data_IF_235035765606
#
_entry.id   IF_235035765606
#
_cell.length_a   1.000
_cell.length_b   1.000
_cell.length_c   1.000
_cell.angle_alpha   90.00
_cell.angle_beta   90.00
_cell.angle_gamma   90.00
#
_symmetry.space_group_name_H-M   'P 1'
#
loop_
_entity.id
_entity.type
_entity.pdbx_description
1 polymer ?
#
# COMPACT_ATOMS: atom_id res chain seq x y z
N UNK A 1 12.24 -4.10 21.02
CA UNK A 1 11.17 -3.23 20.46
C UNK A 1 11.31 -3.14 19.50
N UNK A 2 10.56 -3.16 18.16
CA UNK A 2 10.42 -2.29 17.03
C UNK A 2 9.50 -1.07 17.09
N UNK A 3 10.79 -0.01 16.88
CA UNK A 3 9.37 1.46 17.06
C UNK A 3 8.56 1.22 15.87
N UNK A 4 7.70 1.06 15.74
CA UNK A 4 6.50 1.96 14.89
C UNK A 4 5.97 3.35 14.82
N UNK A 5 6.61 3.42 13.27
CA UNK A 5 6.66 4.67 12.62
C UNK A 5 5.06 4.64 12.44
N UNK A 6 4.35 6.11 12.99
CA UNK A 6 3.20 6.29 12.33
C UNK A 6 3.19 7.07 11.52
N UNK A 7 2.27 6.88 10.11
CA UNK A 7 2.04 7.49 9.31
C UNK A 7 0.58 7.77 9.15
N UNK A 8 0.51 9.11 8.43
CA UNK A 8 -0.92 9.62 8.51
C UNK A 8 -0.75 10.23 7.66
N UNK A 9 -2.28 10.31 6.72
CA UNK A 9 -3.09 11.53 5.48
C UNK A 9 -3.18 12.87 6.12
N UNK A 10 -2.84 13.64 5.48
CA UNK A 10 -3.45 14.82 6.00
C UNK A 10 -4.36 16.07 4.96
N UNK A 11 -5.24 16.32 4.29
CA UNK A 11 -6.28 16.65 3.76
C UNK A 11 -6.61 17.97 3.92
N UNK A 12 -6.81 18.72 3.38
CA UNK A 12 -7.23 19.94 3.13
C UNK A 12 -8.86 19.54 2.51
N UNK A 13 -9.98 20.11 3.19
CA UNK A 13 -11.20 20.13 2.85
C UNK A 13 -12.19 21.17 2.93
N UNK A 14 -12.00 22.50 2.05
CA UNK A 14 -12.96 23.81 2.10
C UNK A 14 -12.48 24.73 3.77
N UNK A 15 -11.32 24.69 4.29
CA UNK A 15 -10.80 25.20 5.38
C UNK A 15 -10.54 24.00 6.40
N UNK A 16 -10.95 22.64 6.47
CA UNK A 16 -10.68 22.15 7.84
C UNK A 16 -9.76 20.94 6.86
N UNK A 17 -8.61 20.44 8.26
CA UNK A 17 -7.90 19.69 8.14
C UNK A 17 -8.26 18.59 8.67
N UNK A 18 -8.31 17.16 7.46
CA UNK A 18 -8.40 15.83 8.45
C UNK A 18 -7.12 15.69 7.96
N UNK A 19 -7.22 14.80 9.38
CA UNK A 19 -5.73 13.74 9.55
C UNK A 19 -5.87 12.33 10.12
N UNK A 20 -5.88 11.62 9.32
CA UNK A 20 -6.26 10.03 9.98
C UNK A 20 -4.68 9.32 9.61
N UNK A 21 -4.57 8.81 10.78
CA UNK A 21 -3.49 7.46 10.93
C UNK A 21 -3.43 6.54 10.40
N UNK A 22 -2.57 6.12 9.71
CA UNK A 22 -2.63 5.22 9.22
C UNK A 22 -2.05 3.45 9.77
N UNK A 23 -2.97 2.63 10.42
CA UNK A 23 -2.76 1.61 10.60
C UNK A 23 -3.08 0.33 9.54
N UNK A 24 -3.53 -1.03 9.98
CA UNK A 24 -3.46 -1.86 9.22
C UNK A 24 -4.57 -1.90 8.00
N UNK A 25 -5.45 -0.74 8.20
CA UNK A 25 -6.40 -1.05 7.04
C UNK A 25 -6.77 -0.47 5.77
N UNK A 26 -5.11 -0.80 4.97
CA UNK A 26 -4.41 -0.19 4.03
C UNK A 26 -4.53 -0.87 3.19
N UNK A 27 -5.39 -0.41 1.76
CA UNK A 27 -6.03 -1.11 0.85
C UNK A 27 -5.68 -0.32 -0.36
N UNK A 28 -5.40 -1.01 -1.56
CA UNK A 28 -4.93 -0.69 -2.94
C UNK A 28 -5.49 -1.93 -3.77
N UNK A 29 -5.72 -1.47 -5.52
CA UNK A 29 -6.36 -2.48 -6.15
C UNK A 29 -5.17 -2.95 -7.37
N UNK A 30 -5.76 -4.25 -7.17
CA UNK A 30 -4.39 -4.98 -8.09
C UNK A 30 -4.33 -4.46 -9.62
N UNK A 31 -3.40 -4.07 -9.80
CA UNK A 31 -3.07 -3.95 -11.77
C UNK A 31 -3.83 -4.49 -12.35
N UNK A 32 -3.81 -6.01 -11.93
CA UNK A 32 -3.93 -7.12 -13.31
C UNK A 32 -5.75 -6.89 -13.14
N UNK A 33 -5.98 -7.39 -12.09
CA UNK A 33 -7.28 -7.71 -12.20
C UNK A 33 -8.37 -6.62 -11.45
N UNK A 34 -8.21 -5.48 -10.79
CA UNK A 34 -8.28 -4.93 -10.10
C UNK A 34 -9.11 -5.02 -8.90
N UNK A 35 -9.27 -6.13 -8.46
CA UNK A 35 -9.58 -6.41 -6.99
C UNK A 35 -8.91 -5.86 -5.51
N UNK A 36 -9.75 -5.58 -4.79
CA UNK A 36 -9.21 -4.97 -3.62
C UNK A 36 -7.72 -5.42 -3.20
N UNK A 37 -6.93 -5.40 -2.09
CA UNK A 37 -6.22 -6.43 -1.94
C UNK A 37 -5.50 -5.36 -0.34
N UNK A 38 -5.57 -5.76 0.75
CA UNK A 38 -4.69 -5.32 1.98
C UNK A 38 -3.20 -4.92 1.44
N UNK A 39 -2.92 -3.98 1.90
CA UNK A 39 -1.48 -4.10 1.85
C UNK A 39 -0.76 -3.47 3.22
N UNK A 40 0.31 -4.12 3.96
CA UNK A 40 0.90 -3.59 4.98
C UNK A 40 2.14 -2.92 4.73
N UNK A 41 2.12 -1.56 4.99
CA UNK A 41 3.19 -0.51 5.00
C UNK A 41 4.02 -0.64 5.33
N UNK A 42 4.13 -1.45 6.83
CA UNK A 42 5.60 -1.45 7.19
C UNK A 42 6.56 -2.12 6.64
N UNK A 43 6.18 -3.64 5.92
CA UNK A 43 6.46 -4.61 5.08
C UNK A 43 6.89 -3.85 3.90
N UNK A 44 6.53 -2.71 3.26
CA UNK A 44 6.76 -2.68 2.17
C UNK A 44 7.78 -1.52 1.89
N UNK A 45 7.58 -0.66 2.96
CA UNK A 45 8.49 0.83 3.49
C UNK A 45 10.05 0.66 4.02
N UNK A 46 10.17 -0.44 4.56
CA UNK A 46 11.17 -0.63 5.23
C UNK A 46 12.41 -0.39 4.57
N UNK A 47 12.86 -0.77 3.20
CA UNK A 47 13.80 -0.42 2.13
C UNK A 47 13.66 1.00 1.48
N UNK A 48 12.82 1.82 1.83
CA UNK A 48 12.12 3.19 0.88
C UNK A 48 11.43 2.87 -0.39
N UNK A 49 10.20 2.30 -0.45
CA UNK A 49 9.45 2.38 -1.63
C UNK A 49 8.99 4.00 -2.25
N UNK A 50 8.66 4.47 -3.09
CA UNK A 50 7.44 5.17 -3.54
C UNK A 50 6.54 4.64 -3.77
N UNK A 51 5.28 5.51 -3.38
CA UNK A 51 4.05 4.81 -2.90
C UNK A 51 3.47 5.49 -4.41
N UNK A 52 4.10 6.29 -5.12
CA UNK A 52 3.60 7.18 -6.72
C UNK A 52 4.03 5.87 -7.81
N UNK A 53 4.90 4.62 -7.60
CA UNK A 53 5.71 4.24 -8.66
C UNK A 53 5.17 2.72 -8.47
N UNK A 54 5.19 2.51 -6.65
CA UNK A 54 4.82 0.75 -6.46
C UNK A 54 3.30 0.22 -7.49
N UNK A 55 3.70 -0.73 -7.98
CA UNK A 55 2.58 -1.15 -8.54
C UNK A 55 2.04 -2.80 -7.61
N UNK A 56 1.59 -2.95 -7.08
CA UNK A 56 0.72 -4.03 -6.24
C UNK A 56 -0.01 -5.00 -7.09
N UNK A 57 0.22 -6.37 -6.91
CA UNK A 57 -0.49 -7.87 -7.33
C UNK A 57 -1.63 -8.54 -6.69
N UNK A 58 -2.10 -8.25 -6.68
CA UNK A 58 -2.87 -10.29 -5.74
C UNK A 58 -2.24 -10.77 -5.63
N UNK A 59 -2.00 -12.13 -4.82
CA UNK A 59 -2.18 -13.25 -4.70
C UNK A 59 -1.82 -14.38 -5.96
N UNK A 60 -2.67 -14.28 -6.74
CA UNK A 60 -3.01 -15.02 -7.37
C UNK A 60 -2.23 -14.16 -9.01
N UNK A 61 -2.16 -13.05 -9.17
CA UNK A 61 -1.82 -12.86 -10.37
C UNK A 61 0.01 -12.53 -9.46
N UNK A 62 0.23 -12.07 -8.79
CA UNK A 62 1.51 -12.70 -8.13
C UNK A 62 2.30 -14.08 -9.17
N UNK A 63 1.44 -15.26 -8.75
CA UNK A 63 1.82 -16.23 -9.03
C UNK A 63 1.64 -16.95 -10.35
N UNK A 64 0.82 -16.00 -11.67
CA UNK A 64 1.40 -16.32 -12.68
C UNK A 64 2.38 -15.14 -13.12
N UNK A 65 2.73 -13.75 -12.66
CA UNK A 65 4.36 -13.41 -13.37
C UNK A 65 4.91 -14.16 -12.87
N UNK A 66 5.81 -14.84 -11.68
CA UNK A 66 6.56 -15.37 -11.59
C UNK A 66 6.35 -16.51 -12.43
N UNK A 67 5.67 -17.03 -12.99
CA UNK A 67 5.58 -18.43 -13.84
C UNK A 67 5.91 -17.93 -15.50
N UNK A 68 5.74 -16.38 -15.76
CA UNK A 68 5.89 -15.84 -17.41
C UNK A 68 7.70 -15.53 -17.13
N UNK A 69 8.24 -15.50 -15.93
CA UNK A 69 9.62 -14.64 -16.15
C UNK A 69 10.56 -15.83 -15.28
N UNK A 70 10.55 -17.15 -15.63
CA UNK A 70 11.21 -18.36 -15.93
C UNK A 70 11.25 -18.78 -17.46
#
# INVERSE_FOLDING_TARGET
>A
MRRKNMYYVKSKIKDLEINIEIEDNVYTKCNECGREISIDLFEHFDSGCDLCSTVCFCSECSKKMKKLNK
#
